data_IF_573626698819
#
_entry.id   IF_573626698819
#
_cell.length_a   1.000
_cell.length_b   1.000
_cell.length_c   1.000
_cell.angle_alpha   90.00
_cell.angle_beta   90.00
_cell.angle_gamma   90.00
#
_symmetry.space_group_name_H-M   'P 1'
#
loop_
_entity.id
_entity.type
_entity.pdbx_description
1 polymer ?
#
# COMPACT_ATOMS: atom_id res chain seq x y z
N UNK A 1 -12.19 19.65 1.98
CA UNK A 1 -12.13 18.37 2.61
C UNK A 1 -11.70 19.22 4.09
N UNK A 2 -10.38 20.64 4.35
CA UNK A 2 -9.70 21.09 5.56
C UNK A 2 -10.84 21.64 6.55
N UNK A 3 -11.95 22.23 5.65
CA UNK A 3 -12.90 23.09 6.86
C UNK A 3 -13.80 21.94 7.11
N UNK A 4 -14.26 21.11 6.47
CA UNK A 4 -15.10 19.68 7.02
C UNK A 4 -14.30 19.04 8.08
N UNK A 5 -12.91 18.69 7.92
CA UNK A 5 -12.06 17.50 9.11
C UNK A 5 -12.19 18.58 10.25
N UNK A 6 -11.63 19.88 10.06
CA UNK A 6 -11.11 20.70 11.15
C UNK A 6 -11.78 21.26 11.91
N UNK A 7 -13.34 21.85 10.71
CA UNK A 7 -14.60 22.36 12.32
C UNK A 7 -15.40 21.38 12.68
N UNK A 8 -15.46 20.40 11.42
CA UNK A 8 -17.43 20.20 11.28
C UNK A 8 -16.96 18.33 12.40
N UNK A 9 -15.63 18.12 11.75
CA UNK A 9 -15.44 16.48 12.05
C UNK A 9 -14.00 16.65 12.73
N UNK A 10 -13.61 16.99 14.06
CA UNK A 10 -12.10 16.96 14.00
C UNK A 10 -11.62 15.49 14.66
N UNK A 11 -12.11 14.59 15.01
CA UNK A 11 -12.33 12.88 15.08
C UNK A 11 -11.53 12.12 14.33
N UNK A 12 -12.73 12.85 13.68
CA UNK A 12 -12.74 12.26 11.80
C UNK A 12 -10.73 12.48 11.16
N UNK A 13 -10.37 13.96 11.31
CA UNK A 13 -9.35 14.65 11.18
C UNK A 13 -7.76 13.78 11.60
N UNK A 14 -7.83 13.38 13.04
CA UNK A 14 -7.35 12.88 13.78
C UNK A 14 -7.21 10.95 12.83
N UNK A 15 -8.40 10.46 13.05
CA UNK A 15 -8.25 9.28 12.40
C UNK A 15 -7.66 8.70 11.25
N UNK A 16 -7.75 10.16 9.78
CA UNK A 16 -6.92 9.97 9.01
C UNK A 16 -5.18 10.46 9.10
N UNK A 17 -5.27 11.48 10.01
CA UNK A 17 -3.77 11.51 10.24
C UNK A 17 -3.48 10.25 10.72
N UNK A 18 -3.28 9.96 11.56
CA UNK A 18 -3.03 8.52 12.32
C UNK A 18 -2.85 7.29 11.64
N UNK A 19 -3.91 7.58 10.60
CA UNK A 19 -3.66 6.10 9.40
C UNK A 19 -2.63 6.56 8.63
N UNK A 20 -2.22 7.65 8.18
CA UNK A 20 -1.33 8.75 6.70
C UNK A 20 -0.26 7.84 7.87
N UNK A 21 0.22 8.52 9.04
CA UNK A 21 1.22 8.28 10.08
C UNK A 21 1.73 7.07 9.84
N UNK A 22 0.65 5.80 9.99
CA UNK A 22 1.38 4.50 10.40
C UNK A 22 1.37 3.79 8.54
N UNK A 23 0.77 4.90 7.51
CA UNK A 23 0.65 4.40 6.38
C UNK A 23 2.35 4.76 6.08
N UNK A 24 2.90 5.78 6.32
CA UNK A 24 4.14 6.59 6.10
C UNK A 24 5.31 5.69 6.77
N UNK A 25 4.63 5.14 7.49
CA UNK A 25 5.94 3.91 8.30
C UNK A 25 6.58 2.97 8.00
N UNK A 26 5.45 2.26 7.72
CA UNK A 26 5.18 1.09 7.61
C UNK A 26 5.54 0.44 5.89
N UNK A 27 4.55 1.49 5.45
CA UNK A 27 4.64 0.96 3.67
C UNK A 27 6.06 1.26 3.22
N UNK A 28 6.29 0.09 2.74
CA UNK A 28 7.71 0.21 1.77
C UNK A 28 7.41 -0.72 0.29
N UNK A 29 8.49 -0.59 -0.51
CA UNK A 29 8.58 -1.87 -1.73
C UNK A 29 9.17 -2.69 -1.19
N UNK A 30 8.59 -3.65 -2.14
CA UNK A 30 8.98 -4.81 -2.21
C UNK A 30 10.55 -5.59 -2.97
N UNK A 31 11.67 -5.88 -2.29
CA UNK A 31 12.66 -6.02 -2.95
C UNK A 31 12.75 -7.11 -4.36
N UNK A 32 11.37 -7.51 -4.51
CA UNK A 32 11.66 -8.11 -5.81
C UNK A 32 10.63 -8.17 -6.67
N UNK A 33 9.69 -7.49 -6.81
CA UNK A 33 8.45 -6.51 -7.71
C UNK A 33 8.24 -5.20 -7.64
N UNK A 34 9.02 -4.43 -6.83
CA UNK A 34 8.67 -3.42 -6.35
C UNK A 34 7.32 -2.75 -6.05
N UNK A 35 6.10 -4.16 -6.10
CA UNK A 35 5.37 -3.65 -5.39
C UNK A 35 5.13 -3.13 -3.56
N UNK A 36 3.94 -2.41 -3.65
CA UNK A 36 3.74 -2.20 -2.07
C UNK A 36 3.89 -3.00 -0.87
N UNK A 37 4.26 -2.83 -0.14
CA UNK A 37 4.46 -3.84 0.99
C UNK A 37 4.39 -3.62 1.92
N UNK A 38 4.22 -3.86 3.46
CA UNK A 38 4.46 -4.14 4.61
C UNK A 38 5.51 -4.94 5.37
N UNK A 39 5.79 -5.78 3.94
CA UNK A 39 7.19 -6.68 4.20
C UNK A 39 8.13 -6.70 3.36
N UNK A 40 9.72 -7.33 3.48
CA UNK A 40 10.24 -7.07 3.00
C UNK A 40 9.95 -7.48 1.29
N UNK A 41 9.55 -8.58 1.67
CA UNK A 41 8.92 -9.56 0.43
C UNK A 41 7.41 -9.74 0.54
N UNK A 42 7.04 -9.37 -0.37
CA UNK A 42 5.04 -8.96 -0.61
C UNK A 42 4.40 -10.42 -0.74
N UNK A 43 3.25 -10.17 -0.16
CA UNK A 43 2.58 -11.85 -0.34
C UNK A 43 2.73 -12.24 -1.42
N UNK A 44 2.51 -11.40 -2.59
CA UNK A 44 2.58 -11.95 -4.17
C UNK A 44 4.20 -12.97 -4.79
N UNK A 45 5.16 -12.22 -3.98
CA UNK A 45 6.19 -13.05 -4.38
C UNK A 45 6.58 -13.71 -3.04
N UNK A 46 5.67 -13.86 -2.38
CA UNK A 46 6.63 -15.03 -1.38
C UNK A 46 5.48 -16.64 -1.60
N UNK A 47 4.62 -16.40 -2.60
CA UNK A 47 3.64 -17.12 -2.70
C UNK A 47 4.15 -18.22 -3.61
N UNK A 48 4.90 -19.38 -3.44
CA UNK A 48 5.31 -21.35 -4.18
C UNK A 48 3.94 -21.33 -4.92
N UNK A 49 3.17 -21.17 -4.67
CA UNK A 49 1.97 -21.87 -5.93
C UNK A 49 2.16 -20.89 -7.33
N UNK A 50 2.98 -20.24 -7.22
CA UNK A 50 2.81 -18.99 -8.00
C UNK A 50 3.74 -19.04 -9.24
N UNK A 51 3.46 -19.24 -10.61
CA UNK A 51 4.77 -19.97 -11.79
C UNK A 51 5.17 -18.80 -12.10
N UNK A 52 6.61 -19.07 -11.05
CA UNK A 52 8.04 -18.11 -10.78
C UNK A 52 8.16 -17.77 -12.68
N UNK A 53 7.80 -18.39 -13.88
CA UNK A 53 8.41 -18.26 -15.04
C UNK A 53 7.46 -17.25 -16.07
N UNK A 54 6.26 -16.42 -15.16
CA UNK A 54 5.85 -15.44 -15.78
C UNK A 54 5.79 -13.95 -15.20
N UNK A 55 6.10 -12.97 -15.72
CA UNK A 55 6.15 -11.53 -15.51
C UNK A 55 4.92 -10.94 -15.85
N UNK A 56 4.08 -10.21 -14.90
CA UNK A 56 3.27 -9.24 -15.55
C UNK A 56 3.63 -7.58 -15.02
N UNK A 57 4.12 -7.22 -16.32
CA UNK A 57 4.68 -5.83 -16.09
C UNK A 57 3.52 -4.84 -15.76
N UNK A 58 3.06 -3.99 -14.73
CA UNK A 58 2.91 -2.75 -14.72
C UNK A 58 3.48 -1.54 -14.55
N UNK A 59 2.33 -0.61 -15.34
CA UNK A 59 2.93 0.73 -14.83
C UNK A 59 2.68 1.56 -13.68
N UNK A 60 1.44 0.95 -13.06
CA UNK A 60 1.64 1.30 -11.31
C UNK A 60 1.77 0.67 -10.30
N UNK A 61 2.59 0.33 -9.31
CA UNK A 61 2.09 -0.43 -7.91
C UNK A 61 0.74 -1.11 -7.33
N UNK A 62 0.05 0.13 -7.69
CA UNK A 62 -1.46 -0.16 -7.22
C UNK A 62 -2.34 -1.14 -8.46
N UNK A 63 -1.67 -1.21 -9.81
CA UNK A 63 -2.36 -2.16 -10.85
C UNK A 63 -2.44 -3.22 -10.83
N UNK A 64 -1.30 -3.92 -9.73
CA UNK A 64 -1.16 -5.10 -9.33
C UNK A 64 -1.87 -5.79 -8.18
N UNK A 65 -2.70 -5.00 -7.58
CA UNK A 65 -4.12 -5.16 -6.64
C UNK A 65 -5.75 -4.99 -7.34
N UNK A 66 -5.86 -4.91 -9.01
CA UNK A 66 -6.75 -5.18 -9.71
C UNK A 66 -6.82 -6.42 -10.88
N UNK A 67 -5.71 -7.15 -10.89
CA UNK A 67 -5.28 -7.63 -11.96
C UNK A 67 -5.75 -9.26 -11.22
#
# INVERSE_FOLDING_TARGET
MAYHLGLENPYLALKITHALENALENLKTCASCNALSESEVCEICSDESRQNSQLCMVLHPRDVFIL
#
